data_IF_902615782055
#
_entry.id   IF_902615782055
#
_cell.length_a   1.000
_cell.length_b   1.000
_cell.length_c   1.000
_cell.angle_alpha   90.00
_cell.angle_beta   90.00
_cell.angle_gamma   90.00
#
_symmetry.space_group_name_H-M   'P 1'
#
loop_
_entity.id
_entity.type
_entity.pdbx_description
1 polymer ?
#
# COMPACT_ATOMS: atom_id res chain seq x y z
N UNK A 1 14.47 11.92 7.83
CA UNK A 1 13.89 11.61 6.99
C UNK A 1 13.08 10.29 6.71
N UNK A 2 11.71 10.23 6.39
CA UNK A 2 11.13 9.05 6.42
C UNK A 2 10.83 8.01 5.58
N UNK A 3 11.36 6.69 6.20
CA UNK A 3 12.08 5.62 4.91
C UNK A 3 11.45 5.13 3.57
N UNK A 4 9.56 5.56 3.70
CA UNK A 4 9.44 5.60 2.85
C UNK A 4 9.69 6.32 1.51
N UNK A 5 9.58 7.55 1.65
CA UNK A 5 10.32 8.62 1.03
C UNK A 5 11.62 8.34 0.64
N UNK A 6 12.77 7.84 1.35
CA UNK A 6 13.62 7.04 0.92
C UNK A 6 14.15 6.31 -0.01
N UNK A 7 12.87 5.23 0.23
CA UNK A 7 12.62 3.79 -0.87
C UNK A 7 12.56 4.42 -2.05
N UNK A 8 11.54 5.39 -2.16
CA UNK A 8 11.32 5.61 -3.06
C UNK A 8 12.05 6.41 -4.52
N UNK A 9 13.13 7.50 -3.34
CA UNK A 9 14.06 8.04 -3.80
C UNK A 9 15.32 6.83 -4.35
N UNK A 10 15.32 5.95 -3.92
CA UNK A 10 16.55 4.58 -3.98
C UNK A 10 15.93 3.50 -4.72
N UNK A 11 15.06 3.87 -5.40
CA UNK A 11 13.95 3.55 -6.57
C UNK A 11 14.08 3.97 -7.90
N UNK A 12 14.81 5.11 -7.98
CA UNK A 12 14.36 6.51 -9.02
C UNK A 12 13.30 6.74 -9.16
N UNK A 13 12.31 6.89 -8.15
CA UNK A 13 10.46 7.13 -8.50
C UNK A 13 10.66 8.54 -8.15
N UNK A 14 9.91 9.73 -8.97
CA UNK A 14 9.52 10.75 -8.68
C UNK A 14 7.84 11.00 -8.60
N UNK A 15 7.70 11.60 -7.17
CA UNK A 15 6.19 11.80 -6.68
C UNK A 15 5.38 12.74 -7.48
N UNK A 16 4.68 12.31 -8.62
CA UNK A 16 4.47 12.81 -9.10
C UNK A 16 2.91 13.42 -8.41
N UNK A 17 2.14 12.37 -7.57
CA UNK A 17 0.82 12.87 -6.84
C UNK A 17 0.91 11.68 -5.95
N UNK A 18 -0.08 12.12 -4.60
CA UNK A 18 -0.42 11.68 -3.25
C UNK A 18 -2.00 11.57 -3.48
N UNK A 19 -2.28 10.71 -3.39
CA UNK A 19 -4.04 10.10 -3.75
C UNK A 19 -4.23 9.30 -2.49
N UNK A 20 -4.94 10.07 -1.21
CA UNK A 20 -5.40 9.40 -0.35
C UNK A 20 -7.11 8.35 -0.49
N UNK A 21 -7.55 9.38 -1.37
CA UNK A 21 -8.59 7.93 -1.66
C UNK A 21 -9.15 7.46 -3.50
N UNK A 22 -8.33 6.81 -3.72
CA UNK A 22 -8.47 5.85 -4.91
C UNK A 22 -9.85 5.29 -5.77
N UNK A 23 -9.95 5.98 -6.82
CA UNK A 23 -10.98 5.48 -7.71
C UNK A 23 -10.96 5.15 -8.98
N UNK A 24 -10.45 3.53 -9.28
CA UNK A 24 -10.23 3.33 -10.51
C UNK A 24 -10.63 4.08 -11.94
N UNK A 25 -12.34 4.14 -11.74
CA UNK A 25 -12.67 4.88 -13.23
C UNK A 25 -12.12 6.34 -13.77
N UNK A 26 -12.21 7.45 -12.36
CA UNK A 26 -11.48 8.18 -12.41
C UNK A 26 -9.79 8.74 -12.66
N UNK A 27 -8.97 8.18 -11.67
CA UNK A 27 -7.95 8.24 -11.64
C UNK A 27 -6.74 7.55 -12.87
N UNK A 28 -6.94 6.26 -12.82
CA UNK A 28 -6.57 5.34 -13.96
C UNK A 28 -6.12 6.08 -15.09
N UNK A 29 -7.49 6.96 -15.69
CA UNK A 29 -7.08 7.53 -16.95
C UNK A 29 -6.35 8.85 -17.37
N UNK A 30 -6.44 9.36 -15.99
CA UNK A 30 -5.51 10.65 -15.38
C UNK A 30 -4.23 10.49 -15.55
N UNK A 31 -4.42 9.36 -14.71
CA UNK A 31 -2.76 9.07 -14.11
C UNK A 31 -1.88 8.83 -15.76
N UNK A 32 -2.77 7.92 -16.48
CA UNK A 32 -2.42 7.62 -17.63
C UNK A 32 -1.65 8.56 -18.73
N UNK A 33 -2.72 9.77 -18.90
CA UNK A 33 -2.42 11.08 -19.26
C UNK A 33 -1.35 12.24 -18.85
N UNK A 34 -1.10 12.32 -17.64
CA UNK A 34 -0.29 13.10 -16.73
C UNK A 34 1.38 11.79 -16.83
N UNK A 35 1.27 10.65 -17.49
CA UNK A 35 2.62 9.94 -17.90
C UNK A 35 3.19 8.90 -16.40
N UNK A 36 1.50 8.83 -15.77
CA UNK A 36 1.98 8.14 -14.57
C UNK A 36 2.86 6.63 -14.75
N UNK A 37 3.73 6.20 -14.35
CA UNK A 37 4.17 4.71 -14.65
C UNK A 37 4.10 3.66 -13.88
N UNK A 38 4.01 4.01 -12.72
CA UNK A 38 3.77 3.21 -11.77
C UNK A 38 3.06 3.69 -10.56
N UNK A 39 2.27 3.13 -9.37
CA UNK A 39 2.05 3.22 -8.49
C UNK A 39 2.33 2.77 -6.97
N UNK A 40 2.64 3.55 -6.05
CA UNK A 40 3.37 2.45 -5.12
C UNK A 40 1.97 2.94 -3.84
N UNK A 41 1.96 1.86 -3.03
CA UNK A 41 0.26 2.14 -1.91
C UNK A 41 0.54 1.38 -0.74
N UNK A 42 0.40 1.41 0.38
CA UNK A 42 0.34 0.98 1.62
C UNK A 42 -0.73 -0.28 1.56
N UNK A 43 -1.82 0.13 1.32
CA UNK A 43 -2.94 -1.26 1.79
C UNK A 43 -4.30 -0.78 0.27
N UNK A 44 -4.02 -1.57 -0.57
CA UNK A 44 -5.45 -1.50 -1.56
C UNK A 44 -6.37 -3.13 -1.58
N UNK A 45 -7.74 -2.89 -1.67
CA UNK A 45 -8.77 -4.60 -1.93
C UNK A 45 -7.83 -5.14 -3.30
N UNK A 46 -7.49 -6.29 -3.16
CA UNK A 46 -7.32 -7.03 -4.32
C UNK A 46 -7.98 -6.66 -5.51
N UNK A 47 -8.67 -6.62 -5.57
CA UNK A 47 -9.74 -6.10 -6.97
C UNK A 47 -9.29 -5.07 -7.36
N UNK A 48 -8.63 -3.69 -6.45
CA UNK A 48 -8.31 -2.73 -6.82
C UNK A 48 -6.96 -2.92 -7.36
N UNK A 49 -6.25 -3.42 -6.91
CA UNK A 49 -4.73 -3.91 -6.88
C UNK A 49 -4.75 -4.49 -8.34
N UNK A 50 -5.92 -5.60 -9.15
CA UNK A 50 -5.98 -5.86 -10.11
C UNK A 50 -6.35 -5.01 -11.19
N UNK A 51 -6.97 -4.03 -10.72
CA UNK A 51 -7.54 -3.25 -12.21
C UNK A 51 -6.28 -1.88 -11.95
N UNK A 52 -5.34 -1.22 -11.13
CA UNK A 52 -4.00 -0.93 -11.02
C UNK A 52 -3.56 -1.91 -12.14
N UNK A 53 -3.01 -2.37 -11.90
CA UNK A 53 -1.88 -3.85 -12.39
C UNK A 53 -2.53 -3.84 -14.02
N UNK A 54 -3.43 -3.60 -14.32
CA UNK A 54 -3.81 -3.92 -15.82
C UNK A 54 -2.76 -2.37 -16.48
N UNK A 55 -2.84 -1.62 -15.86
CA UNK A 55 -2.34 -0.40 -16.29
C UNK A 55 -0.89 0.35 -15.80
N UNK A 56 -0.37 -0.14 -14.75
CA UNK A 56 0.78 0.52 -14.01
C UNK A 56 1.48 -0.73 -13.36
N UNK A 57 2.84 -0.52 -13.00
CA UNK A 57 3.55 -1.08 -12.47
C UNK A 57 3.17 -0.88 -10.88
N UNK A 58 2.81 -1.93 -10.09
CA UNK A 58 2.39 -1.58 -8.59
C UNK A 58 2.90 -2.00 -7.53
N UNK A 59 3.38 -1.21 -6.83
CA UNK A 59 4.39 -1.23 -5.18
C UNK A 59 3.57 -1.37 -4.12
N UNK A 60 4.07 -2.60 -3.80
CA UNK A 60 3.46 -1.60 -1.80
C UNK A 60 4.73 -1.47 -0.69
N UNK A 61 4.13 -0.61 -0.11
CA UNK A 61 4.81 -0.53 1.12
C UNK A 61 4.52 -1.43 2.28
N UNK A 62 5.32 -2.47 2.69
CA UNK A 62 4.80 -3.38 3.46
C UNK A 62 5.23 -2.87 4.50
N UNK A 63 3.78 -3.07 5.73
CA UNK A 63 3.65 -2.43 6.93
C UNK A 63 3.43 -3.89 7.96
N UNK A 64 4.40 -3.75 8.49
CA UNK A 64 4.21 -5.29 9.21
C UNK A 64 3.25 -4.43 10.70
N UNK A 65 2.37 -5.28 10.93
CA UNK A 65 1.73 -5.31 12.71
C UNK A 65 2.59 -6.00 13.54
N UNK A 66 3.04 -4.95 14.25
CA UNK A 66 4.13 -6.11 15.04
C UNK A 66 3.60 -5.72 16.79
N UNK A 67 2.21 -4.94 17.12
CA UNK A 67 1.84 -5.20 18.42
C UNK A 67 0.66 -4.06 18.42
N UNK A 68 -0.02 -3.88 19.60
CA UNK A 68 -1.28 -2.99 19.62
C UNK A 68 0.02 -2.09 20.88
N UNK A 69 -0.53 -1.06 21.06
CA UNK A 69 -0.59 -0.38 22.47
C UNK A 69 -1.94 0.16 22.92
N UNK A 70 -2.06 0.05 24.19
CA UNK A 70 -3.06 0.54 25.04
C UNK A 70 -3.25 1.81 25.33
N UNK A 71 -2.58 2.96 25.18
CA UNK A 71 -2.63 4.59 24.61
C UNK A 71 -1.47 5.41 23.91
N UNK A 72 -2.35 6.10 23.30
CA UNK A 72 -1.64 6.95 22.25
C UNK A 72 0.19 7.50 23.08
N UNK A 73 -0.18 7.79 23.65
CA UNK A 73 0.90 7.79 24.76
C UNK A 73 2.68 6.76 24.73
N UNK A 74 2.26 5.60 24.63
CA UNK A 74 2.87 4.09 24.54
C UNK A 74 3.19 4.50 22.58
N UNK A 75 2.08 4.46 21.91
CA UNK A 75 2.76 4.15 20.60
C UNK A 75 3.02 5.33 20.28
N UNK A 76 3.39 6.61 20.52
CA UNK A 76 4.35 7.84 20.42
C UNK A 76 5.69 7.59 20.94
N UNK A 77 5.78 7.28 22.16
CA UNK A 77 6.73 6.67 22.67
C UNK A 77 8.02 5.20 21.96
N UNK A 78 7.53 4.23 21.50
CA UNK A 78 7.85 3.26 20.41
C UNK A 78 7.88 3.92 18.91
N UNK A 79 6.83 4.73 18.37
CA UNK A 79 7.50 5.36 17.47
C UNK A 79 8.73 6.10 17.57
N UNK A 80 9.02 6.45 18.46
CA UNK A 80 10.30 7.80 18.93
C UNK A 80 11.20 6.97 18.67
N UNK A 81 11.33 5.64 18.90
CA UNK A 81 12.30 5.04 19.01
C UNK A 81 13.02 4.73 17.48
N UNK A 82 11.93 4.58 16.82
CA UNK A 82 12.26 4.28 14.73
C UNK A 82 11.66 5.18 14.29
N UNK A 83 11.59 6.67 14.34
CA UNK A 83 10.33 7.00 13.60
C UNK A 83 10.52 7.34 12.43
N UNK A 84 11.64 6.98 11.46
CA UNK A 84 11.77 6.97 10.15
C UNK A 84 10.97 6.00 9.71
N UNK A 85 10.42 4.77 10.44
CA UNK A 85 10.52 3.50 9.97
C UNK A 85 9.02 2.76 10.77
N UNK A 86 8.48 3.89 11.66
CA UNK A 86 7.34 3.26 13.19
C UNK A 86 5.99 4.32 12.59
N UNK A 87 5.19 3.24 12.55
CA UNK A 87 3.65 4.50 12.85
C UNK A 87 2.59 3.62 13.46
N UNK A 88 1.56 3.96 13.84
CA UNK A 88 0.30 3.97 14.37
C UNK A 88 -0.85 4.22 13.68
N UNK A 89 -2.36 3.04 14.13
CA UNK A 89 -3.05 3.51 13.33
C UNK A 89 -4.08 2.87 14.81
N UNK A 90 -5.44 3.76 14.68
CA UNK A 90 -6.55 3.36 15.57
C UNK A 90 -6.76 2.03 15.23
N UNK A 91 -7.05 1.56 16.27
CA UNK A 91 -7.89 -0.04 16.15
C UNK A 91 -9.20 0.04 17.10
N UNK A 92 -9.72 -1.80 17.50
CA UNK A 92 -10.89 -1.22 18.11
C UNK A 92 -10.43 -0.65 19.89
N UNK A 93 -11.42 -0.59 20.20
CA UNK A 93 -11.87 -0.38 21.81
C UNK A 93 -10.38 1.09 22.35
N UNK A 94 -10.17 1.72 21.81
CA UNK A 94 -8.98 2.94 22.00
C UNK A 94 -7.57 2.31 21.67
N UNK A 95 -7.69 1.12 21.52
CA UNK A 95 -6.16 0.43 21.06
C UNK A 95 -5.38 1.10 19.92
N UNK A 96 -3.98 0.90 19.80
CA UNK A 96 -3.50 1.54 18.39
C UNK A 96 -2.65 0.24 18.10
N UNK A 97 -2.74 -0.31 16.68
CA UNK A 97 -2.28 -1.23 16.49
C UNK A 97 -0.53 -0.58 16.03
N UNK A 98 0.52 -0.79 16.23
CA UNK A 98 1.69 -0.57 15.96
C UNK A 98 2.31 -1.13 14.35
N UNK A 99 2.96 -0.33 13.55
CA UNK A 99 2.95 -0.74 12.06
C UNK A 99 4.33 -0.47 12.37
N UNK A 100 5.13 -1.40 11.46
CA UNK A 100 6.74 -0.83 11.24
C UNK A 100 6.72 -1.33 9.47
N UNK A 101 7.45 -0.17 9.20
CA UNK A 101 7.59 -0.35 7.73
C UNK A 101 8.77 -1.05 7.07
N UNK A 102 8.56 -2.10 6.55
CA UNK A 102 9.64 -3.62 6.07
C UNK A 102 10.82 -3.06 4.94
N UNK A 103 9.58 -3.29 3.62
CA UNK A 103 9.90 -3.13 2.55
C UNK A 103 9.24 -2.25 1.33
N UNK A 104 9.51 -2.28 0.39
CA UNK A 104 8.97 -1.87 -0.96
C UNK A 104 8.68 -3.43 -2.00
N UNK A 105 7.43 -4.00 -2.24
CA UNK A 105 7.54 -5.26 -3.11
C UNK A 105 6.97 -4.59 -4.47
N UNK A 106 7.23 -5.33 -5.39
CA UNK A 106 6.57 -5.27 -6.72
C UNK A 106 5.51 -6.22 -6.88
N UNK A 107 4.32 -6.27 -6.92
CA UNK A 107 2.89 -6.99 -6.73
C UNK A 107 3.01 -7.41 -8.92
N UNK A 108 2.82 -8.32 -8.74
CA UNK A 108 2.62 -9.22 -10.30
C UNK A 108 1.41 -10.47 -9.43
N UNK A 109 -0.14 -9.65 -10.11
CA UNK A 109 -1.31 -10.37 -10.64
C UNK A 109 -1.46 -11.65 -11.02
N UNK A 110 -1.24 -12.54 -11.14
CA UNK A 110 -1.94 -13.90 -11.81
C UNK A 110 -3.30 -14.43 -11.57
N UNK A 111 -4.27 -14.03 -12.95
CA UNK A 111 -5.72 -14.46 -13.09
C UNK A 111 -5.60 -16.20 -13.57
N UNK A 112 -6.14 -17.12 -12.62
CA UNK A 112 -6.06 -18.43 -13.19
C UNK A 112 -7.28 -18.85 -12.83
N UNK A 113 -7.90 -19.39 -13.98
CA UNK A 113 -9.57 -20.29 -14.34
C UNK A 113 -9.31 -21.58 -14.19
N UNK A 114 -9.88 -21.95 -13.43
CA UNK A 114 -10.50 -23.85 -13.25
C UNK A 114 -12.25 -23.42 -13.81
N UNK A 115 -11.81 -24.25 -14.74
CA UNK A 115 -13.20 -24.85 -14.95
C UNK A 115 -14.16 -25.96 -13.84
N UNK A 116 -14.84 -25.64 -13.26
CA UNK A 116 -15.59 -26.23 -12.17
C UNK A 116 -16.61 -26.77 -12.57
N UNK A 117 -17.54 -26.72 -13.41
CA UNK A 117 -18.89 -27.17 -14.06
C UNK A 117 -18.92 -27.16 -15.58
N UNK A 118 -19.92 -27.88 -16.32
CA UNK A 118 -19.90 -27.73 -17.55
C UNK A 118 -21.41 -28.69 -18.13
N UNK A 119 -21.84 -27.84 -19.23
CA UNK A 119 -23.00 -27.97 -19.82
C UNK A 119 -22.96 -29.21 -20.77
N UNK A 120 -23.27 -30.30 -20.50
CA UNK A 120 -23.42 -31.21 -21.56
C UNK A 120 -24.62 -31.47 -22.55
N UNK A 121 -24.08 -31.47 -23.95
CA UNK A 121 -25.44 -30.88 -24.69
C UNK A 121 -26.27 -32.07 -24.68
#
# INVERSE_FOLDING_TARGET
>A
MDAQQQALQDLGAEVIEICEQYDPDRDNTRWKEQGVEAVFTVALPPNLLARLSESFRVFTFEMESVGMAESEEQAEAWCAQSPATRSYLPAREGSLRLLEFRSVSEIQIQIQTTRVWEVKP
#
